data_IF_411063545956
#
_entry.id   IF_411063545956
#
_cell.length_a   1.000
_cell.length_b   1.000
_cell.length_c   1.000
_cell.angle_alpha   90.00
_cell.angle_beta   90.00
_cell.angle_gamma   90.00
#
_symmetry.space_group_name_H-M   'P 1'
#
loop_
_entity.id
_entity.type
_entity.pdbx_description
1 polymer ?
#
# COMPACT_ATOMS: atom_id res chain seq x y z
N UNK A 1 13.99 18.57 -0.50
CA UNK A 1 12.23 17.50 -0.57
C UNK A 1 12.11 18.27 -2.04
N UNK A 2 10.78 17.82 -2.45
CA UNK A 2 10.29 18.02 -4.29
C UNK A 2 8.82 17.03 -4.29
N UNK A 3 8.41 17.44 -5.07
CA UNK A 3 6.81 16.71 -5.85
C UNK A 3 7.44 16.28 -6.72
N UNK A 4 6.41 15.93 -8.20
CA UNK A 4 6.32 15.80 -9.46
C UNK A 4 4.82 15.67 -10.03
N UNK A 5 5.19 15.69 -11.29
CA UNK A 5 3.79 15.63 -12.08
C UNK A 5 2.74 14.76 -11.80
N UNK A 6 3.59 13.54 -11.41
CA UNK A 6 2.83 12.27 -10.66
C UNK A 6 2.38 12.16 -9.44
N UNK A 7 2.52 13.33 -8.88
CA UNK A 7 2.26 13.89 -7.68
C UNK A 7 3.14 13.10 -6.33
N UNK A 8 3.92 12.45 -6.80
CA UNK A 8 4.88 11.50 -5.84
C UNK A 8 5.83 12.95 -4.74
N UNK A 9 5.89 12.42 -3.68
CA UNK A 9 6.52 13.29 -2.74
C UNK A 9 7.70 13.03 -2.36
N UNK A 10 8.70 13.64 -2.00
CA UNK A 10 10.18 12.78 -1.06
C UNK A 10 10.81 13.94 -0.28
N UNK A 11 11.69 13.18 0.33
CA UNK A 11 12.58 14.16 0.94
C UNK A 11 14.04 13.34 1.54
N UNK A 12 14.89 14.09 1.22
CA UNK A 12 16.04 12.98 1.47
C UNK A 12 17.03 14.01 2.73
N UNK A 13 17.33 12.69 3.39
CA UNK A 13 18.12 13.06 4.72
C UNK A 13 19.68 12.54 4.56
N UNK A 14 20.90 13.32 4.79
CA UNK A 14 21.86 12.80 4.50
C UNK A 14 22.86 12.60 5.71
N UNK A 15 23.50 11.11 5.32
CA UNK A 15 24.64 10.96 6.69
C UNK A 15 25.48 11.67 6.52
N UNK A 16 26.19 12.04 7.97
CA UNK A 16 27.62 12.79 8.21
C UNK A 16 28.69 12.28 6.99
N UNK A 17 28.72 10.60 7.05
CA UNK A 17 29.82 10.37 6.30
C UNK A 17 29.48 10.80 4.26
N UNK A 18 30.35 11.39 4.11
CA UNK A 18 29.95 12.11 2.33
C UNK A 18 30.10 10.78 1.46
N UNK A 19 30.40 9.62 1.89
CA UNK A 19 30.46 8.53 0.90
C UNK A 19 29.20 7.45 1.20
N UNK A 20 28.52 7.34 2.05
CA UNK A 20 27.62 6.85 2.32
C UNK A 20 26.70 6.16 1.39
N UNK A 21 25.74 5.10 1.48
CA UNK A 21 25.09 4.30 0.35
C UNK A 21 24.26 5.45 0.13
N UNK A 22 23.36 5.49 -0.88
CA UNK A 22 22.32 6.64 -1.13
C UNK A 22 21.07 5.00 -1.10
N UNK A 23 20.43 5.00 -0.34
CA UNK A 23 18.96 4.46 -0.05
C UNK A 23 17.58 5.39 -0.32
N UNK A 24 16.72 4.38 -1.17
CA UNK A 24 15.61 4.73 -1.15
C UNK A 24 14.82 3.78 0.07
N UNK A 25 13.62 4.59 0.39
CA UNK A 25 12.40 3.84 1.07
C UNK A 25 11.05 4.85 0.49
N UNK A 26 10.73 3.99 0.14
CA UNK A 26 9.43 3.87 -0.87
C UNK A 26 7.95 3.11 -0.42
N UNK A 27 7.09 4.04 0.00
CA UNK A 27 5.59 3.42 -0.03
C UNK A 27 4.76 4.46 -0.54
N UNK A 28 3.64 3.64 -0.83
CA UNK A 28 3.01 4.93 -1.71
C UNK A 28 1.41 5.40 -1.22
N UNK A 29 0.62 6.61 -1.18
CA UNK A 29 -0.08 6.90 -1.19
C UNK A 29 -1.57 7.03 -1.33
N UNK A 30 -1.42 6.38 -2.49
CA UNK A 30 -3.08 6.37 -2.99
C UNK A 30 -3.91 4.99 -2.50
N UNK A 31 -5.04 4.84 -2.94
CA UNK A 31 -5.92 3.49 -1.96
C UNK A 31 -6.49 3.36 -3.45
N UNK A 32 -7.21 2.13 -3.37
CA UNK A 32 -8.42 1.62 -4.53
C UNK A 32 -9.78 2.48 -4.22
N UNK A 33 -10.22 2.59 -5.16
CA UNK A 33 -11.70 3.23 -5.03
C UNK A 33 -12.74 3.02 -6.43
N UNK A 34 -13.68 4.30 -6.29
CA UNK A 34 -14.49 3.63 -7.97
C UNK A 34 -14.38 5.36 -8.66
N UNK A 35 -14.92 5.25 -9.74
CA UNK A 35 -15.12 6.57 -10.50
C UNK A 35 -16.39 6.30 -11.51
N UNK A 36 -16.89 7.37 -11.16
CA UNK A 36 -18.72 7.50 -12.04
C UNK A 36 -18.42 7.44 -13.31
N UNK A 37 -18.72 6.37 -14.43
CA UNK A 37 -18.81 6.02 -15.49
C UNK A 37 -20.10 6.83 -15.99
N UNK A 38 -21.33 6.41 -15.41
CA UNK A 38 -21.95 6.96 -15.89
C UNK A 38 -23.63 7.38 -14.70
N UNK A 39 -24.45 8.04 -15.18
CA UNK A 39 -25.60 8.33 -13.87
C UNK A 39 -27.04 7.60 -14.77
N UNK A 40 -27.87 7.16 -14.19
CA UNK A 40 -28.90 6.57 -14.69
C UNK A 40 -29.92 7.99 -15.07
N UNK A 41 -30.85 7.63 -15.92
CA UNK A 41 -32.58 8.52 -15.26
C UNK A 41 -32.99 8.53 -13.96
N UNK A 42 -32.72 7.78 -13.57
CA UNK A 42 -33.28 7.57 -11.65
C UNK A 42 -32.39 8.29 -10.73
N UNK A 43 -31.46 8.79 -11.10
CA UNK A 43 -30.05 9.33 -10.37
C UNK A 43 -29.18 8.23 -9.88
N UNK A 44 -29.06 6.94 -9.69
CA UNK A 44 -28.13 6.11 -9.64
C UNK A 44 -26.99 6.33 -10.39
N UNK A 45 -25.47 6.15 -9.42
CA UNK A 45 -24.62 6.34 -10.65
C UNK A 45 -23.43 5.02 -10.58
N UNK A 46 -23.61 4.54 -11.65
CA UNK A 46 -22.99 3.84 -12.43
C UNK A 46 -21.29 3.74 -12.34
N UNK A 47 -20.74 3.11 -10.96
CA UNK A 47 -19.50 3.46 -10.88
C UNK A 47 -18.49 2.22 -11.81
N UNK A 48 -17.50 2.36 -11.71
CA UNK A 48 -16.24 0.92 -12.16
C UNK A 48 -14.80 1.20 -11.02
N UNK A 49 -14.33 0.24 -10.98
CA UNK A 49 -12.99 0.36 -9.76
C UNK A 49 -12.14 0.86 -10.46
N UNK A 50 -11.10 1.67 -9.22
CA UNK A 50 -10.04 2.45 -9.45
C UNK A 50 -8.85 1.65 -8.97
N UNK A 51 -8.15 0.60 -9.34
CA UNK A 51 -7.72 -0.25 -8.87
C UNK A 51 -8.17 -1.64 -9.00
N UNK A 52 -7.73 -2.37 -7.77
CA UNK A 52 -8.33 -3.68 -7.41
C UNK A 52 -9.52 -3.83 -6.24
N UNK A 53 -10.46 -3.07 -5.92
CA UNK A 53 -11.46 -3.17 -4.67
C UNK A 53 -12.16 -4.35 -4.92
N UNK A 54 -12.36 -5.19 -3.66
CA UNK A 54 -13.22 -6.30 -3.75
C UNK A 54 -14.62 -5.55 -3.58
N UNK A 55 -15.50 -5.98 -5.02
CA UNK A 55 -16.90 -5.67 -5.08
C UNK A 55 -17.58 -5.89 -3.84
N UNK A 56 -17.75 -7.59 -3.16
CA UNK A 56 -18.60 -7.54 -2.26
C UNK A 56 -18.24 -7.16 -1.12
N UNK A 57 -17.18 -6.38 -0.63
CA UNK A 57 -17.53 -5.58 0.33
C UNK A 57 -17.74 -4.47 0.45
N UNK A 58 -17.96 -3.72 -0.79
CA UNK A 58 -18.55 -2.49 -0.86
C UNK A 58 -19.96 -1.90 -0.96
N UNK A 59 -20.74 -3.82 -0.85
CA UNK A 59 -22.74 -3.56 -0.71
C UNK A 59 -22.31 -2.85 0.54
N UNK A 60 -23.69 -1.96 1.29
CA UNK A 60 -24.37 -1.08 2.47
C UNK A 60 -23.14 -0.21 2.97
N UNK A 61 -21.43 -0.23 2.11
CA UNK A 61 -21.28 0.52 2.58
C UNK A 61 -20.88 2.36 2.12
N UNK A 62 -20.63 3.17 3.04
CA UNK A 62 -20.61 4.48 2.52
C UNK A 62 -19.09 4.81 1.96
N UNK A 63 -19.59 5.58 0.90
CA UNK A 63 -18.34 6.41 -0.18
C UNK A 63 -18.98 7.57 -0.03
N UNK A 64 -17.43 8.27 0.11
CA UNK A 64 -17.53 10.03 -0.24
C UNK A 64 -16.65 9.97 -2.12
N UNK A 65 -17.65 10.73 -2.51
CA UNK A 65 -17.46 11.14 -3.70
C UNK A 65 -16.70 12.64 -3.80
N UNK A 66 -15.84 12.73 -5.03
CA UNK A 66 -15.65 14.18 -5.24
C UNK A 66 -16.16 15.21 -5.87
N UNK A 67 -17.58 15.48 -5.38
CA UNK A 67 -18.60 15.99 -5.94
C UNK A 67 -17.94 17.93 -6.20
N UNK A 68 -18.54 18.55 -7.40
CA UNK A 68 -17.91 19.96 -8.15
C UNK A 68 -18.05 20.71 -6.85
N UNK A 69 -19.11 20.57 -6.44
CA UNK A 69 -19.41 21.56 -5.15
C UNK A 69 -18.99 21.39 -3.46
N UNK A 70 -18.33 20.31 -3.21
CA UNK A 70 -17.75 19.39 -2.40
C UNK A 70 -18.22 17.77 -1.74
N UNK A 71 -17.88 17.62 -1.06
CA UNK A 71 -17.72 15.92 -0.93
C UNK A 71 -19.18 15.75 -0.74
N UNK A 72 -20.19 14.83 -1.66
CA UNK A 72 -21.19 13.48 -1.34
C UNK A 72 -20.98 12.54 -1.29
N UNK A 73 -22.13 12.35 -0.45
CA UNK A 73 -21.86 10.58 0.44
C UNK A 73 -22.99 10.06 -0.76
N UNK A 74 -22.26 8.98 -0.92
CA UNK A 74 -23.26 7.76 -1.60
C UNK A 74 -22.93 6.20 -1.08
N UNK A 75 -23.86 5.40 -1.45
CA UNK A 75 -23.61 4.41 -1.07
C UNK A 75 -24.06 3.08 -2.03
N UNK A 76 -23.60 1.91 -2.13
CA UNK A 76 -23.92 0.62 -2.96
C UNK A 76 -24.91 -0.01 -2.24
N UNK A 77 -26.46 0.41 -2.72
CA UNK A 77 -27.25 -1.04 -1.79
C UNK A 77 -27.40 -2.09 -2.50
N UNK A 78 -27.81 -2.91 -1.33
CA UNK A 78 -27.80 -4.29 -1.59
C UNK A 78 -29.51 -4.61 -1.64
N UNK A 79 -29.68 -5.42 -2.89
CA UNK A 79 -31.10 -5.82 -3.20
C UNK A 79 -31.25 -6.70 -2.25
N UNK A 80 -32.46 -6.99 -1.58
CA UNK A 80 -32.77 -8.26 -0.52
C UNK A 80 -33.11 -9.29 -1.45
N UNK A 81 -31.86 -10.50 -1.24
CA UNK A 81 -31.56 -11.46 -1.51
C UNK A 81 -33.33 -12.27 -2.26
N UNK A 82 -34.06 -12.03 -0.80
CA UNK A 82 -35.57 -12.27 -0.95
C UNK A 82 -36.63 -12.16 -2.33
N UNK A 83 -35.90 -10.75 -2.87
CA UNK A 83 -36.62 -9.73 -4.29
C UNK A 83 -35.94 -10.78 -5.08
N UNK A 84 -34.23 -11.11 -5.04
CA UNK A 84 -33.87 -11.76 -7.03
C UNK A 84 -34.03 -13.32 -7.23
N UNK A 85 -35.33 -13.48 -6.20
CA UNK A 85 -35.49 -15.19 -5.79
C UNK A 85 -34.03 -15.75 -5.76
N UNK A 86 -33.47 -15.68 -5.10
CA UNK A 86 -31.91 -16.04 -4.62
C UNK A 86 -31.20 -16.02 -5.88
N UNK A 87 -31.14 -15.30 -6.70
CA UNK A 87 -29.92 -15.42 -7.60
C UNK A 87 -28.82 -14.44 -7.26
N UNK A 88 -27.44 -14.67 -7.41
CA UNK A 88 -26.40 -14.03 -6.24
C UNK A 88 -26.54 -12.74 -7.46
N UNK A 89 -26.37 -11.10 -7.56
CA UNK A 89 -25.94 -10.36 -8.31
C UNK A 89 -24.55 -10.82 -8.84
N UNK A 90 -24.77 -10.89 -9.88
CA UNK A 90 -23.45 -11.24 -11.01
C UNK A 90 -22.40 -10.86 -10.68
N UNK A 91 -21.02 -11.68 -9.74
CA UNK A 91 -20.23 -11.08 -9.32
C UNK A 91 -19.02 -10.63 -10.39
N UNK A 92 -18.87 -9.19 -10.36
CA UNK A 92 -18.06 -8.92 -11.85
C UNK A 92 -19.06 -8.08 -12.67
N UNK A 93 -19.96 -7.68 -12.53
CA UNK A 93 -21.20 -6.49 -13.51
C UNK A 93 -19.93 -5.57 -13.48
N UNK A 94 -20.18 -5.27 -14.96
CA UNK A 94 -19.80 -4.05 -15.84
C UNK A 94 -19.99 -2.83 -14.58
N UNK A 95 -20.86 -2.67 -13.89
CA UNK A 95 -21.14 -1.99 -12.98
C UNK A 95 -21.71 -2.14 -11.49
N UNK A 96 -21.26 -1.47 -10.39
CA UNK A 96 -22.03 -0.97 -9.13
C UNK A 96 -22.75 0.36 -10.09
N UNK A 97 -24.21 0.09 -8.85
CA UNK A 97 -24.70 1.63 -8.63
C UNK A 97 -24.61 1.63 -6.95
N UNK A 98 -24.78 2.86 -7.01
CA UNK A 98 -24.53 3.69 -5.85
C UNK A 98 -25.61 4.47 -5.95
N UNK A 99 -26.88 4.88 -4.77
CA UNK A 99 -27.36 5.37 -4.45
C UNK A 99 -27.14 6.73 -3.75
N UNK A 100 -27.00 8.21 -4.33
CA UNK A 100 -26.51 9.40 -3.47
C UNK A 100 -27.77 10.21 -3.11
N UNK A 101 -29.39 8.92 -3.37
CA UNK A 101 -30.50 10.14 -2.90
C UNK A 101 -30.88 10.55 -3.91
N UNK A 102 -30.29 10.88 -4.99
CA UNK A 102 -30.44 11.62 -6.08
C UNK A 102 -32.66 10.52 -6.98
N UNK A 103 -33.19 11.54 -7.34
CA UNK A 103 -34.40 11.23 -8.11
C UNK A 103 -34.51 10.71 -9.75
N UNK A 104 -33.32 12.16 -9.94
CA UNK A 104 -33.03 12.14 -11.23
C UNK A 104 -31.39 12.37 -11.68
N UNK A 105 -31.29 12.25 -12.68
CA UNK A 105 -30.01 12.47 -13.53
C UNK A 105 -30.27 13.48 -13.06
N UNK A 106 -30.50 14.83 -13.74
CA UNK A 106 -29.98 16.36 -13.28
C UNK A 106 -30.09 16.57 -11.85
N UNK A 107 -30.93 16.21 -10.79
CA UNK A 107 -30.15 16.30 -9.11
C UNK A 107 -29.09 15.66 -8.78
N UNK A 108 -28.54 14.62 -9.43
CA UNK A 108 -27.74 14.06 -9.13
C UNK A 108 -26.64 15.15 -9.77
N UNK A 109 -26.72 15.80 -10.73
CA UNK A 109 -25.79 16.54 -11.71
C UNK A 109 -25.47 17.85 -10.67
N UNK A 110 -26.45 18.78 -10.07
CA UNK A 110 -27.05 19.86 -9.78
C UNK A 110 -26.22 19.37 -7.90
N UNK A 111 -26.16 17.75 -7.49
CA UNK A 111 -25.16 17.65 -6.11
C UNK A 111 -24.05 17.82 -6.25
N UNK A 112 -23.80 17.88 -7.82
CA UNK A 112 -22.15 17.85 -8.03
C UNK A 112 -21.46 16.63 -8.46
N UNK A 113 -22.44 15.47 -8.95
CA UNK A 113 -22.10 14.31 -9.00
C UNK A 113 -21.89 14.40 -10.82
N UNK A 114 -20.91 14.01 -11.36
CA UNK A 114 -20.79 13.95 -12.52
C UNK A 114 -19.93 12.92 -13.39
N UNK A 115 -19.77 12.16 -14.46
CA UNK A 115 -18.64 10.98 -15.06
C UNK A 115 -17.23 11.90 -14.97
N UNK A 116 -16.60 11.03 -14.28
CA UNK A 116 -15.15 10.98 -13.96
C UNK A 116 -14.85 11.59 -12.34
N UNK A 117 -16.11 11.66 -11.82
CA UNK A 117 -15.95 12.31 -10.12
C UNK A 117 -15.68 10.64 -9.65
N UNK A 118 -14.39 10.77 -8.52
CA UNK A 118 -13.80 9.88 -7.87
C UNK A 118 -14.58 9.47 -7.09
N UNK A 119 -14.31 8.09 -6.22
CA UNK A 119 -15.39 7.67 -4.52
C UNK A 119 -14.69 7.13 -3.88
N UNK A 120 -14.43 7.09 -2.79
CA UNK A 120 -13.48 6.39 -1.85
C UNK A 120 -14.61 5.81 -0.64
N UNK A 121 -14.27 5.04 -0.05
CA UNK A 121 -14.70 4.36 1.34
C UNK A 121 -14.50 5.56 2.15
N UNK A 122 -15.68 5.62 2.64
CA UNK A 122 -16.26 6.69 4.54
C UNK A 122 -16.35 6.35 5.55
N UNK A 123 -15.61 5.15 5.70
CA UNK A 123 -15.94 4.38 7.06
C UNK A 123 -14.97 5.12 8.17
N UNK A 124 -15.57 5.05 9.26
CA UNK A 124 -15.14 5.82 10.52
C UNK A 124 -13.74 4.68 10.77
N UNK A 125 -12.56 5.36 11.15
CA UNK A 125 -11.23 4.65 12.15
C UNK A 125 -12.17 4.06 13.48
N UNK A 126 -11.73 2.92 13.77
CA UNK A 126 -11.79 2.29 14.98
C UNK A 126 -10.56 0.96 15.28
N UNK A 127 -10.85 1.54 17.11
CA UNK A 127 -9.73 0.32 17.51
C UNK A 127 -10.58 -0.72 18.05
N UNK A 128 -10.46 -1.74 17.54
CA UNK A 128 -11.14 -2.98 18.03
C UNK A 128 -10.38 -3.38 19.08
N UNK A 129 -10.31 -4.47 19.27
CA UNK A 129 -9.21 -5.38 20.18
C UNK A 129 -7.79 -4.59 20.41
N UNK A 130 -8.07 -4.08 21.70
CA UNK A 130 -6.49 -4.04 22.53
C UNK A 130 -5.75 -2.88 20.92
N UNK A 131 -4.98 -3.41 19.96
CA UNK A 131 -3.80 -2.85 19.03
C UNK A 131 -4.24 -2.80 17.62
N UNK A 132 -5.48 -3.39 17.50
CA UNK A 132 -6.04 -3.70 16.02
C UNK A 132 -6.89 -2.55 15.23
N UNK A 133 -6.41 -2.07 14.56
CA UNK A 133 -6.81 -0.81 13.96
C UNK A 133 -8.23 -1.43 12.49
N UNK A 134 -9.24 -0.99 13.00
CA UNK A 134 -9.85 -1.09 11.56
C UNK A 134 -9.88 -0.18 10.81
N UNK A 135 -9.80 0.48 9.69
CA UNK A 135 -10.33 1.81 8.75
C UNK A 135 -9.80 1.06 7.30
N UNK A 136 -10.77 2.08 6.71
CA UNK A 136 -9.99 1.82 5.03
C UNK A 136 -8.52 2.25 4.34
N UNK A 137 -8.18 2.39 3.56
CA UNK A 137 -7.04 2.48 2.97
C UNK A 137 -5.76 2.55 4.16
N UNK A 138 -5.87 1.03 4.99
CA UNK A 138 -4.69 1.03 5.31
C UNK A 138 -3.43 0.44 4.71
N UNK A 139 -3.75 -0.11 3.67
CA UNK A 139 -3.31 -0.47 2.17
C UNK A 139 -3.70 0.98 1.38
N UNK A 140 -2.41 1.69 1.26
CA UNK A 140 -0.59 1.94 2.06
C UNK A 140 -0.84 3.11 3.15
N UNK A 141 -2.33 3.93 3.56
CA UNK A 141 -1.81 5.07 4.63
C UNK A 141 -1.07 4.28 5.80
N UNK A 142 -0.94 3.32 6.07
CA UNK A 142 -0.44 2.79 6.67
C UNK A 142 1.08 2.92 6.92
N UNK A 143 1.51 2.71 5.57
CA UNK A 143 2.88 3.13 5.18
C UNK A 143 3.62 4.41 5.27
N UNK A 144 2.63 5.06 4.71
CA UNK A 144 2.67 6.12 4.34
C UNK A 144 3.17 7.34 5.72
N UNK A 145 2.02 6.84 7.04
CA UNK A 145 2.18 7.11 8.25
C UNK A 145 3.27 6.66 8.74
N UNK A 146 3.92 5.79 8.58
CA UNK A 146 5.24 5.14 8.77
C UNK A 146 6.93 5.58 7.80
N UNK A 147 6.45 6.77 6.79
CA UNK A 147 7.55 7.29 6.44
C UNK A 147 7.50 8.16 7.05
N UNK A 148 6.32 9.22 7.40
CA UNK A 148 6.23 10.55 8.75
C UNK A 148 6.84 10.37 9.66
N UNK A 149 6.71 9.19 10.00
CA UNK A 149 7.31 9.09 11.63
C UNK A 149 9.22 8.29 11.37
N UNK A 150 9.25 8.17 9.91
CA UNK A 150 10.74 8.10 9.67
C UNK A 150 11.36 8.95 9.54
N UNK A 151 10.90 9.90 8.42
CA UNK A 151 11.29 11.48 8.46
C UNK A 151 11.39 11.92 9.95
N UNK A 152 10.77 11.65 10.60
CA UNK A 152 10.72 12.33 12.17
C UNK A 152 12.18 11.74 12.67
N UNK A 153 12.14 10.51 12.91
CA UNK A 153 13.18 9.99 13.35
C UNK A 153 14.54 10.31 12.67
N UNK A 154 14.52 10.24 11.25
CA UNK A 154 15.77 10.85 10.64
C UNK A 154 16.72 12.56 10.90
N UNK A 155 15.69 13.36 11.26
CA UNK A 155 15.33 13.76 11.36
C UNK A 155 16.59 14.38 12.93
N UNK A 156 16.26 13.46 13.72
CA UNK A 156 16.56 13.73 14.80
C UNK A 156 17.81 12.81 15.06
N UNK A 157 18.13 11.95 14.37
CA UNK A 157 19.31 11.32 14.79
C UNK A 157 19.77 11.44 13.15
N UNK A 158 20.54 12.47 12.82
CA UNK A 158 21.05 12.92 11.60
C UNK A 158 22.42 12.10 11.90
N UNK A 159 23.27 12.69 12.87
CA UNK A 159 24.79 12.25 12.94
C UNK A 159 24.96 11.01 12.98
N UNK A 160 23.79 9.70 13.69
CA UNK A 160 24.01 8.16 13.56
C UNK A 160 23.71 7.26 12.13
N UNK A 161 23.35 8.33 11.31
CA UNK A 161 23.05 7.81 9.88
C UNK A 161 23.77 7.25 8.95
N UNK A 162 23.84 5.94 8.41
CA UNK A 162 25.21 5.30 7.83
C UNK A 162 24.63 4.96 6.29
N UNK A 163 23.79 5.56 6.26
CA UNK A 163 22.94 5.68 4.16
C UNK A 163 22.15 7.49 4.49
N UNK A 164 22.41 8.11 3.33
CA UNK A 164 21.93 8.84 2.59
C UNK A 164 20.49 8.43 2.07
N UNK A 165 19.42 8.48 2.90
CA UNK A 165 18.21 8.35 2.65
C UNK A 165 17.36 9.22 2.17
N UNK A 166 16.43 8.75 1.04
CA UNK A 166 15.44 8.99 0.51
C UNK A 166 14.02 8.70 0.87
N UNK A 167 13.16 9.02 1.71
CA UNK A 167 12.12 8.74 1.79
C UNK A 167 11.09 9.33 0.55
N UNK A 168 10.40 7.97 -0.02
CA UNK A 168 9.53 8.51 -1.13
C UNK A 168 8.01 8.15 -1.23
N UNK A 169 6.84 8.88 -0.60
CA UNK A 169 5.65 8.95 -1.15
C UNK A 169 5.31 8.73 -2.45
N UNK A 170 5.22 7.64 -3.03
CA UNK A 170 4.92 7.41 -4.50
C UNK A 170 3.58 7.72 -4.50
N UNK A 171 2.91 7.79 -6.06
CA UNK A 171 1.30 8.15 -6.38
C UNK A 171 0.99 6.67 -7.21
N UNK A 172 -0.54 6.55 -7.30
CA UNK A 172 -0.92 5.50 -8.23
C UNK A 172 0.12 4.01 -8.62
N UNK A 173 0.45 3.71 -7.36
CA UNK A 173 0.43 2.28 -7.39
C UNK A 173 -0.36 1.07 -7.50
N UNK A 174 -1.78 1.64 -7.03
CA UNK A 174 -2.85 0.67 -7.34
C UNK A 174 -3.22 0.89 -8.69
N UNK A 175 -2.93 1.31 -9.19
CA UNK A 175 -2.94 1.76 -10.97
C UNK A 175 -1.98 1.40 -11.78
N UNK A 176 -0.86 0.62 -11.42
CA UNK A 176 0.17 0.33 -12.12
C UNK A 176 1.38 1.06 -11.90
N UNK A 177 1.71 1.21 -10.76
CA UNK A 177 3.06 1.59 -10.41
C UNK A 177 3.25 2.90 -10.98
N UNK A 178 2.55 3.91 -11.84
CA UNK A 178 3.07 4.96 -12.49
C UNK A 178 4.26 5.71 -11.95
N UNK A 179 4.02 6.30 -10.60
CA UNK A 179 4.26 7.05 -9.63
C UNK A 179 5.74 6.73 -9.36
N UNK A 180 6.41 5.61 -8.82
CA UNK A 180 7.07 4.84 -8.25
C UNK A 180 8.10 4.58 -10.15
N UNK A 181 7.65 4.43 -11.28
CA UNK A 181 7.83 4.03 -12.71
C UNK A 181 8.62 5.48 -12.98
N UNK A 182 8.09 6.54 -12.51
CA UNK A 182 8.70 7.92 -13.16
C UNK A 182 9.34 8.34 -12.35
N UNK A 183 9.56 8.07 -11.20
CA UNK A 183 10.96 8.25 -9.85
C UNK A 183 11.86 7.59 -10.28
N UNK A 184 11.55 6.11 -10.44
CA UNK A 184 13.08 5.07 -10.55
C UNK A 184 13.79 5.90 -11.85
N UNK A 185 12.60 5.96 -13.10
CA UNK A 185 12.95 6.00 -14.46
C UNK A 185 14.30 7.51 -14.59
N UNK A 186 14.16 8.28 -13.67
CA UNK A 186 14.50 9.38 -13.41
C UNK A 186 15.78 9.53 -12.44
N UNK A 187 15.86 9.06 -11.64
CA UNK A 187 16.64 9.03 -10.07
C UNK A 187 17.56 7.90 -10.44
N UNK A 188 16.77 6.82 -10.71
CA UNK A 188 17.60 5.24 -10.99
C UNK A 188 18.03 4.80 -9.89
N UNK A 189 17.18 4.54 -8.62
CA UNK A 189 18.26 3.92 -7.39
C UNK A 189 18.30 2.86 -7.10
N UNK A 190 19.99 2.37 -6.48
CA UNK A 190 20.76 1.34 -6.44
C UNK A 190 20.47 0.66 -5.88
N UNK A 191 19.96 1.34 -4.49
CA UNK A 191 19.11 0.04 -3.42
C UNK A 191 17.96 0.64 -3.08
N UNK A 192 17.12 -0.25 -2.47
CA UNK A 192 15.82 -0.02 -2.35
C UNK A 192 14.99 -0.50 -0.84
N UNK A 193 14.16 0.04 0.18
CA UNK A 193 13.69 -0.53 1.01
C UNK A 193 12.16 -0.17 0.36
N UNK A 194 10.89 -1.34 0.39
CA UNK A 194 9.84 -1.01 -0.41
C UNK A 194 9.49 -1.49 0.87
N UNK A 195 8.27 -0.41 1.30
CA UNK A 195 6.90 -0.96 2.66
C UNK A 195 5.96 -0.94 2.21
N UNK A 196 4.94 -1.95 1.72
CA UNK A 196 4.03 -2.28 1.56
C UNK A 196 3.14 -3.09 2.69
N UNK A 197 1.45 -3.29 2.78
CA UNK A 197 0.79 -4.07 3.14
C UNK A 197 0.86 -5.64 2.49
N UNK A 198 0.69 -6.78 3.53
CA UNK A 198 0.84 -7.87 3.08
C UNK A 198 -0.61 -8.37 3.32
N UNK A 199 -0.94 -9.88 2.96
CA UNK A 199 -1.92 -10.39 3.55
C UNK A 199 -2.05 -11.02 5.35
N UNK A 200 -2.60 -11.36 5.89
CA UNK A 200 -2.88 -11.82 6.64
C UNK A 200 -3.42 -12.95 5.80
N UNK A 201 -2.49 -14.34 6.08
CA UNK A 201 -3.52 -15.48 5.63
C UNK A 201 -4.47 -16.54 6.56
N UNK A 202 -3.64 -16.26 7.90
CA UNK A 202 -4.88 -16.93 8.61
C UNK A 202 -6.30 -16.61 8.57
N UNK A 203 -6.69 -15.61 7.95
CA UNK A 203 -8.23 -15.57 7.75
C UNK A 203 -8.93 -16.89 6.63
N UNK A 204 -7.66 -17.30 6.25
CA UNK A 204 -7.98 -18.28 5.30
C UNK A 204 -8.35 -19.97 6.05
N UNK A 205 -7.76 -19.86 6.90
CA UNK A 205 -7.37 -21.76 7.86
C UNK A 205 -8.80 -22.00 7.81
N UNK A 206 -9.64 -21.16 8.41
CA UNK A 206 -11.46 -21.54 8.34
C UNK A 206 -12.38 -21.43 7.14
N UNK A 207 -11.54 -21.09 6.22
CA UNK A 207 -12.54 -21.78 4.75
C UNK A 207 -12.02 -22.85 4.20
N UNK A 208 -13.00 -23.24 3.25
CA UNK A 208 -12.72 -24.67 2.16
C UNK A 208 -11.42 -24.50 1.55
N UNK A 209 -10.64 -25.37 1.75
CA UNK A 209 -9.33 -25.54 1.14
C UNK A 209 -9.60 -24.97 -0.77
N UNK A 210 -8.52 -24.33 -1.12
CA UNK A 210 -8.53 -23.57 -2.51
C UNK A 210 -7.15 -24.38 -2.95
N UNK A 211 -7.03 -24.69 -4.03
CA UNK A 211 -5.58 -24.97 -4.41
C UNK A 211 -4.45 -23.53 -4.19
N UNK A 212 -4.84 -22.35 -4.65
CA UNK A 212 -4.85 -21.21 -5.07
C UNK A 212 -4.02 -20.74 -2.92
N UNK A 213 -4.73 -21.51 -1.90
CA UNK A 213 -4.89 -21.10 -1.01
C UNK A 213 -3.33 -21.68 -0.42
N UNK A 214 -3.45 -23.33 -0.46
CA UNK A 214 -2.24 -24.07 -0.71
C UNK A 214 -0.49 -23.57 -0.80
N UNK A 215 -0.72 -22.44 -1.87
CA UNK A 215 0.50 -21.82 -2.13
C UNK A 215 1.26 -20.80 -1.28
N UNK A 216 -0.17 -20.34 -0.26
CA UNK A 216 0.31 -19.02 0.74
C UNK A 216 1.27 -19.55 1.66
N UNK A 217 2.50 -18.69 2.06
CA UNK A 217 2.74 -18.85 3.54
C UNK A 217 2.09 -18.54 4.27
N UNK A 218 1.98 -19.07 5.40
CA UNK A 218 1.14 -18.39 6.48
C UNK A 218 1.97 -16.93 7.11
N UNK A 219 0.84 -16.28 7.23
CA UNK A 219 1.25 -15.13 7.73
C UNK A 219 -0.26 -14.74 9.00
N UNK A 220 0.24 -14.03 10.03
CA UNK A 220 -0.25 -13.62 11.20
C UNK A 220 0.00 -12.39 11.16
N UNK A 221 -1.83 -11.72 11.29
CA UNK A 221 -1.80 -10.02 12.28
C UNK A 221 -1.00 -10.39 13.37
N UNK A 222 -0.19 -9.49 13.87
CA UNK A 222 -0.09 -9.58 15.59
C UNK A 222 1.64 -9.81 15.85
N UNK A 223 1.84 -10.66 15.18
CA UNK A 223 2.97 -11.37 14.62
C UNK A 223 4.39 -10.96 14.44
N UNK A 224 4.01 -9.46 13.70
CA UNK A 224 5.22 -8.89 13.39
C UNK A 224 5.10 -8.65 11.83
N UNK A 225 5.88 -7.44 11.45
CA UNK A 225 5.99 -7.20 10.02
C UNK A 225 6.35 -8.70 8.93
N UNK A 226 5.87 -8.89 8.03
CA UNK A 226 6.48 -9.86 6.89
C UNK A 226 7.83 -9.68 6.00
N UNK A 227 8.93 -9.99 6.04
CA UNK A 227 10.24 -9.77 5.65
C UNK A 227 10.52 -11.02 4.41
N UNK A 228 10.08 -10.45 2.91
CA UNK A 228 10.01 -11.25 1.91
C UNK A 228 11.60 -12.22 1.49
N UNK A 229 11.85 -12.99 1.41
CA UNK A 229 13.05 -13.83 1.50
C UNK A 229 13.54 -14.53 0.19
N UNK A 230 12.62 -14.21 -0.63
CA UNK A 230 13.24 -14.84 -2.31
C UNK A 230 13.89 -14.56 -2.94
N UNK A 231 15.26 -15.15 -3.36
CA UNK A 231 16.74 -14.92 -3.36
C UNK A 231 16.60 -14.07 -5.08
N UNK A 232 16.07 -14.71 -5.71
CA UNK A 232 15.67 -14.20 -7.43
C UNK A 232 15.00 -12.84 -7.61
N UNK A 233 14.01 -12.42 -6.40
CA UNK A 233 13.37 -11.08 -6.25
C UNK A 233 13.70 -10.10 -5.69
N UNK A 234 14.34 -10.31 -4.16
CA UNK A 234 14.60 -9.48 -3.45
C UNK A 234 16.12 -9.63 -3.26
N UNK A 235 17.09 -8.35 -2.86
CA UNK A 235 18.44 -8.44 -2.81
C UNK A 235 18.85 -8.91 -1.28
N UNK A 236 19.35 -9.98 -1.05
CA UNK A 236 19.99 -10.65 0.11
C UNK A 236 20.21 -9.90 0.83
N UNK A 237 21.70 -9.14 0.28
CA UNK A 237 22.06 -8.31 1.64
C UNK A 237 21.52 -7.35 2.46
N UNK A 238 20.32 -6.42 2.04
CA UNK A 238 19.39 -5.95 2.81
C UNK A 238 18.45 -6.49 3.77
N UNK A 239 17.90 -8.12 3.15
CA UNK A 239 16.73 -8.85 3.50
C UNK A 239 17.83 -9.23 4.85
N UNK A 240 19.07 -9.80 4.47
CA UNK A 240 19.77 -10.86 5.87
C UNK A 240 19.79 -9.26 6.38
N UNK A 241 20.55 -8.53 6.70
CA UNK A 241 20.72 -7.36 7.60
C UNK A 241 19.37 -7.24 8.24
N UNK A 242 18.49 -6.99 7.60
CA UNK A 242 16.88 -6.85 8.19
C UNK A 242 16.60 -7.95 9.43
N UNK A 243 17.13 -9.42 8.58
CA UNK A 243 16.36 -10.43 9.34
C UNK A 243 17.44 -10.65 11.08
N UNK A 244 18.99 -10.03 10.79
CA UNK A 244 19.89 -10.08 11.37
C UNK A 244 19.42 -9.34 12.87
N UNK A 245 18.97 -8.31 12.43
CA UNK A 245 19.02 -7.18 13.29
C UNK A 245 17.57 -7.39 14.44
N UNK A 246 16.62 -7.79 13.53
CA UNK A 246 15.19 -8.41 14.02
C UNK A 246 15.74 -9.45 15.32
N UNK A 247 16.42 -10.69 14.95
CA UNK A 247 16.60 -11.32 15.69
C UNK A 247 17.47 -10.84 17.21
N UNK A 248 18.67 -10.08 16.18
CA UNK A 248 19.78 -9.40 17.84
C UNK A 248 18.87 -8.34 18.50
N UNK A 249 17.93 -7.85 18.11
CA UNK A 249 17.28 -6.92 19.29
C UNK A 249 15.50 -7.43 19.27
N UNK A 250 15.62 -8.81 19.18
CA UNK A 250 13.98 -9.50 19.81
C UNK A 250 12.94 -8.84 19.16
N UNK A 251 12.76 -7.91 18.11
CA UNK A 251 11.84 -7.48 17.19
C UNK A 251 11.22 -8.64 16.46
N UNK A 252 9.76 -9.32 16.76
CA UNK A 252 8.78 -9.84 16.05
C UNK A 252 8.78 -9.42 14.54
N UNK A 253 9.22 -10.40 13.82
CA UNK A 253 8.80 -10.39 12.11
C UNK A 253 8.19 -12.19 11.86
N UNK A 254 7.71 -11.92 10.34
CA UNK A 254 7.62 -13.23 9.72
C UNK A 254 8.89 -13.35 8.34
N UNK A 255 8.98 -14.54 8.11
CA UNK A 255 9.69 -14.73 6.87
C UNK A 255 8.09 -15.03 5.74
N UNK A 256 8.57 -14.45 4.41
CA UNK A 256 7.96 -15.00 3.48
C UNK A 256 9.05 -15.18 2.21
N UNK A 257 8.83 -16.43 1.66
CA UNK A 257 9.46 -17.13 0.12
C UNK A 257 8.42 -16.99 -1.23
N UNK A 258 7.28 -17.14 -0.71
CA UNK A 258 5.92 -17.53 -1.61
C UNK A 258 5.39 -16.29 -2.13
N UNK A 259 6.23 -15.39 -2.29
CA UNK A 259 5.56 -13.80 -2.57
C UNK A 259 4.44 -14.23 -4.10
N UNK A 260 3.32 -14.07 -3.64
CA UNK A 260 2.55 -13.94 -5.26
C UNK A 260 3.54 -12.75 -6.03
N UNK A 261 3.38 -13.17 -7.40
CA UNK A 261 4.02 -12.60 -8.84
C UNK A 261 2.91 -10.78 -8.37
N UNK A 262 3.19 -10.23 -7.48
CA UNK A 262 2.46 -9.32 -7.28
C UNK A 262 3.12 -7.60 -7.79
N UNK A 263 2.36 -7.13 -8.37
CA UNK A 263 2.48 -5.33 -8.46
C UNK A 263 2.70 -4.68 -6.92
N UNK A 264 4.16 -4.29 -6.56
CA UNK A 264 4.49 -3.30 -6.00
C UNK A 264 5.48 -2.90 -6.28
N UNK A 265 6.00 -1.75 -5.58
CA UNK A 265 6.57 -0.22 -6.23
C UNK A 265 8.36 -1.14 -6.38
N UNK A 266 8.67 -1.99 -5.77
CA UNK A 266 9.97 -2.62 -5.66
C UNK A 266 10.07 -2.94 -7.28
N UNK A 267 9.02 -3.69 -7.57
CA UNK A 267 9.01 -3.57 -9.47
C UNK A 267 9.81 -2.83 -10.33
N UNK A 268 9.43 -1.31 -10.17
CA UNK A 268 10.10 -0.18 -10.68
C UNK A 268 11.73 0.33 -10.56
N UNK A 269 11.86 -0.12 -9.53
CA UNK A 269 13.32 -0.19 -9.24
C UNK A 269 14.60 -1.47 -9.43
N UNK A 270 13.58 -2.17 -9.82
CA UNK A 270 14.39 -3.65 -10.35
C UNK A 270 14.74 -3.40 -12.01
N UNK A 271 13.15 -2.73 -12.55
CA UNK A 271 13.60 -2.62 -13.86
C UNK A 271 14.79 -1.28 -14.29
N UNK A 272 14.98 -0.45 -13.17
CA UNK A 272 16.21 0.21 -13.72
C UNK A 272 16.95 0.21 -13.52
N UNK A 273 17.63 -1.33 -12.70
CA UNK A 273 18.69 -1.94 -12.30
C UNK A 273 19.04 -1.56 -10.87
N UNK A 274 17.76 -1.36 -10.15
CA UNK A 274 18.03 -1.43 -8.93
C UNK A 274 18.12 -2.23 -7.99
N UNK A 275 18.25 -2.65 -6.71
CA UNK A 275 18.10 -3.41 -6.03
C UNK A 275 17.21 -3.26 -4.76
N UNK A 276 16.14 -4.32 -4.66
CA UNK A 276 15.05 -3.95 -3.49
C UNK A 276 15.31 -4.99 -2.56
N UNK A 277 14.85 -4.34 -0.98
CA UNK A 277 14.30 -5.72 -0.39
C UNK A 277 12.56 -4.90 -0.39
N UNK A 278 11.57 -5.88 0.19
CA UNK A 278 10.11 -6.03 0.44
C UNK A 278 10.19 -6.05 2.08
N UNK A 279 9.33 -5.40 2.74
CA UNK A 279 8.36 -5.66 3.92
C UNK A 279 7.55 -5.06 4.63
N UNK A 280 6.70 -4.92 5.17
CA UNK A 280 5.66 -4.64 5.81
C UNK A 280 4.37 -5.57 6.65
N UNK A 281 3.72 -4.57 6.97
CA UNK A 281 2.36 -5.39 8.17
C UNK A 281 1.60 -6.28 7.06
N UNK A 282 0.84 -7.56 7.70
CA UNK A 282 0.23 -8.07 7.09
C UNK A 282 -1.26 -7.82 7.81
N UNK A 283 -2.28 -7.33 6.69
CA UNK A 283 -3.77 -6.56 7.14
C UNK A 283 -4.91 -7.44 6.47
N UNK A 284 -5.47 -7.29 7.35
CA UNK A 284 -6.60 -8.15 6.36
C UNK A 284 -7.79 -7.88 5.58
N UNK A 285 -8.55 -8.11 5.21
CA UNK A 285 -9.55 -7.32 4.38
C UNK A 285 -8.84 -6.37 3.58
N UNK A 286 -7.68 -6.22 2.85
CA UNK A 286 -7.21 -5.74 1.82
C UNK A 286 -8.10 -4.96 0.81
N UNK A 287 -8.39 -3.74 0.19
CA UNK A 287 -9.34 -3.49 -0.89
C UNK A 287 -10.57 -3.40 -0.67
N UNK A 288 -10.60 -3.68 1.04
CA UNK A 288 -12.18 -3.41 1.20
C UNK A 288 -12.42 -2.43 1.98
N UNK A 289 -13.63 -2.05 2.16
CA UNK A 289 -13.86 -0.61 2.94
C UNK A 289 -13.10 -0.43 4.35
N UNK A 290 -13.14 -2.31 4.86
CA UNK A 290 -12.55 -1.55 6.06
C UNK A 290 -11.79 -3.07 6.50
N UNK A 291 -10.21 -2.48 5.84
CA UNK A 291 -9.31 -3.13 6.44
C UNK A 291 -9.04 -3.00 7.99
N UNK A 292 -8.25 -4.20 8.48
CA UNK A 292 -7.83 -4.44 9.58
C UNK A 292 -6.54 -5.04 9.80
N UNK A 293 -5.58 -3.97 10.67
CA UNK A 293 -4.02 -4.41 11.08
C UNK A 293 -3.92 -3.67 12.66
N UNK A 294 -2.81 -4.64 12.97
CA UNK A 294 -2.46 -4.46 14.46
C UNK A 294 -1.31 -3.58 14.30
N UNK A 295 -1.35 -2.41 14.90
CA UNK A 295 -0.23 -1.62 15.54
C UNK A 295 1.06 -2.00 16.05
N UNK A 296 1.30 -3.11 16.28
CA UNK A 296 2.75 -3.67 16.73
C UNK A 296 3.16 -4.15 15.46
N UNK A 297 2.77 -4.14 14.57
CA UNK A 297 3.51 -4.47 13.22
C UNK A 297 4.23 -2.84 12.86
N UNK A 298 2.90 -1.64 13.06
CA UNK A 298 3.58 -0.78 12.66
C UNK A 298 4.94 -0.16 13.41
N UNK A 299 4.75 -0.72 14.60
CA UNK A 299 6.13 -0.26 15.38
C UNK A 299 6.96 -1.04 15.42
N UNK A 300 7.02 -2.56 14.96
CA UNK A 300 8.13 -3.16 14.98
C UNK A 300 9.13 -3.41 13.37
N UNK A 301 8.36 -2.72 12.69
CA UNK A 301 8.93 -2.27 11.46
C UNK A 301 9.39 -0.91 11.36
N UNK A 302 8.78 0.14 12.31
CA UNK A 302 9.79 0.98 12.39
C UNK A 302 10.88 0.96 13.40
N UNK A 303 10.70 0.28 14.37
CA UNK A 303 12.42 -0.23 14.96
C UNK A 303 13.20 -0.67 14.21
N UNK A 304 12.45 -1.89 13.51
CA UNK A 304 13.69 -2.48 12.79
C UNK A 304 14.13 -1.53 11.64
N UNK A 305 13.55 -0.69 10.97
CA UNK A 305 13.78 0.62 9.86
C UNK A 305 14.78 1.08 10.62
N UNK A 306 14.80 1.87 11.92
CA UNK A 306 15.77 2.61 12.62
C UNK A 306 16.57 1.96 13.11
N UNK A 307 16.56 0.77 13.35
CA UNK A 307 18.06 0.56 13.32
C UNK A 307 19.13 0.00 12.30
N UNK A 308 18.01 -0.44 11.17
CA UNK A 308 19.05 -1.00 9.90
C UNK A 308 19.51 0.73 9.55
N UNK A 309 19.24 1.66 9.61
CA UNK A 309 19.85 3.19 9.13
C UNK A 309 20.85 3.90 10.02
N UNK A 310 20.58 3.33 10.57
CA UNK A 310 22.35 3.71 11.93
C UNK A 310 22.87 2.27 12.23
N UNK A 311 22.79 1.44 11.53
CA UNK A 311 23.63 0.20 11.35
C UNK A 311 24.17 0.18 9.87
N UNK A 312 25.85 0.21 9.87
CA UNK A 312 26.90 0.03 9.12
C UNK A 312 26.50 -0.67 8.21
N UNK A 313 26.34 -0.60 6.81
CA UNK A 313 25.79 -1.20 5.89
C UNK A 313 26.91 -2.35 5.30
N UNK A 314 26.62 -3.74 5.01
CA UNK A 314 27.63 -4.67 5.20
C UNK A 314 28.65 -4.46 3.49
N UNK A 315 29.66 -5.02 3.46
CA UNK A 315 30.10 -4.99 2.07
C UNK A 315 29.89 -5.30 0.42
N UNK A 316 28.85 -6.08 0.68
CA UNK A 316 27.90 -6.03 -0.13
C UNK A 316 27.00 -5.10 -0.79
N UNK A 317 26.51 -4.65 0.34
CA UNK A 317 25.40 -2.97 0.25
C UNK A 317 26.45 -2.37 -0.31
N UNK A 318 27.34 -1.98 0.06
CA UNK A 318 28.87 -1.15 -0.77
C UNK A 318 29.04 -0.84 -1.84
N UNK A 319 29.42 -3.03 -2.06
CA UNK A 319 29.15 -2.43 -3.56
C UNK A 319 28.34 -2.47 -4.93
N UNK A 320 27.25 -2.46 -4.30
CA UNK A 320 26.21 -2.16 -5.04
C UNK A 320 25.63 -0.67 -5.32
N UNK A 321 25.93 -0.12 -4.13
CA UNK A 321 25.45 0.83 -3.78
C UNK A 321 26.45 1.75 -5.09
N UNK A 322 28.00 1.29 -5.31
CA UNK A 322 29.25 1.98 -6.46
C UNK A 322 29.23 1.76 -7.82
N UNK A 323 28.11 0.28 -7.94
CA UNK A 323 27.87 0.47 -9.47
C UNK A 323 27.77 0.94 -10.39
N UNK A 324 28.83 1.62 -10.64
CA UNK A 324 28.96 2.84 -12.14
C UNK A 324 27.73 2.68 -13.75
N UNK A 325 27.40 3.37 -13.57
CA UNK A 325 26.74 3.55 -15.37
C UNK A 325 27.64 2.86 -16.28
N UNK A 326 27.88 1.61 -16.20
CA UNK A 326 28.09 1.11 -17.66
C UNK A 326 27.39 1.45 -18.63
N UNK A 327 26.83 2.04 -19.52
CA UNK A 327 25.96 2.23 -19.96
C UNK A 327 26.99 1.99 -21.68
N UNK A 328 26.48 1.62 -22.59
CA UNK A 328 26.91 1.53 -24.32
C UNK A 328 26.08 2.57 -24.65
#
# INVERSE_FOLDING_TARGET
SGTDAHQNAWATFRSPDPDAPELLIDAHADEVGVVIAGITPSGFLKVRPVGFPDFQSMLSCPYRFDGEHGPVTAFAGAVPGWWLNREPLPAGGEYILFDAGASSAEEAREMGLSVGRRGVPSTKPELLHGTRLMAHGLDCRLNSFMLMELASFLSRHKKDLKYHVTLLSSSQEETGLAGATAYCGRNRPKLAIVIDCTLDTVQLDDLPPREENERLSRQAMGEGPVIFTHDKIFYQPITAQLLQLAEEHGIPFQKDAAFPPGMANFVPVKLYGGHAAFLGPPIRYMHSPRELADLKEVKATLDLLGRFLCTPPSAEVKTASVQKKEHP
#
